data_IF_146576487610
#
_entry.id   IF_146576487610
#
_cell.length_a   1.000
_cell.length_b   1.000
_cell.length_c   1.000
_cell.angle_alpha   90.00
_cell.angle_beta   90.00
_cell.angle_gamma   90.00
#
_symmetry.space_group_name_H-M   'P 1'
#
loop_
_entity.id
_entity.type
_entity.pdbx_description
1 polymer ?
#
# COMPACT_ATOMS: atom_id res chain seq x y z
N UNK A 1 8.12 -9.32 24.33
CA UNK A 1 8.40 -8.45 23.13
C UNK A 1 7.11 -7.77 23.07
N UNK A 2 6.94 -6.76 22.65
CA UNK A 2 5.62 -5.70 22.52
C UNK A 2 5.90 -5.14 21.22
N UNK A 3 5.28 -5.72 20.20
CA UNK A 3 5.04 -5.10 19.12
C UNK A 3 4.80 -3.29 18.81
N UNK A 4 5.46 -2.49 18.51
CA UNK A 4 5.41 -1.13 18.38
C UNK A 4 4.82 -1.24 16.47
N UNK A 5 4.01 0.25 16.18
CA UNK A 5 3.17 -0.01 15.55
C UNK A 5 2.09 -1.23 15.07
N UNK A 6 1.68 -1.54 16.12
CA UNK A 6 0.69 -3.07 15.54
C UNK A 6 -0.35 -2.89 17.17
N UNK A 7 -1.30 -3.58 16.99
CA UNK A 7 -2.31 -3.90 17.83
C UNK A 7 -2.85 -5.18 18.75
N UNK A 8 -2.32 -5.08 19.91
CA UNK A 8 -2.82 -5.99 20.48
C UNK A 8 -4.22 -5.98 20.62
N UNK A 9 -5.05 -7.57 20.63
CA UNK A 9 -6.43 -7.77 20.18
C UNK A 9 -6.29 -9.38 21.18
N UNK A 10 -5.39 -9.38 22.32
CA UNK A 10 -5.54 -10.51 23.12
C UNK A 10 -6.94 -10.24 23.99
N UNK A 11 -7.18 -9.64 24.55
CA UNK A 11 -8.26 -9.49 25.95
C UNK A 11 -8.92 -8.72 25.04
N UNK A 12 -9.26 -7.66 24.20
CA UNK A 12 -10.00 -7.35 23.38
C UNK A 12 -9.97 -7.50 21.98
N UNK A 13 -10.80 -7.60 21.16
CA UNK A 13 -11.56 -8.16 19.94
C UNK A 13 -11.61 -6.70 18.91
N UNK A 14 -11.87 -5.62 19.67
CA UNK A 14 -12.08 -4.51 19.36
C UNK A 14 -11.12 -3.23 19.07
N UNK A 15 -9.89 -3.52 19.82
CA UNK A 15 -8.63 -2.46 20.43
C UNK A 15 -8.75 -1.96 19.50
N UNK A 16 -8.50 -0.63 19.10
CA UNK A 16 -7.84 -0.08 17.93
C UNK A 16 -6.79 0.86 18.22
N UNK A 17 -6.17 0.99 19.42
CA UNK A 17 -4.90 1.46 20.01
C UNK A 17 -3.82 0.71 19.32
N UNK A 18 -3.04 1.54 18.74
CA UNK A 18 -2.25 1.42 18.42
C UNK A 18 -0.61 1.14 19.51
N UNK A 19 0.10 0.00 19.67
CA UNK A 19 1.60 0.04 20.44
C UNK A 19 2.29 1.24 19.69
N UNK A 20 2.66 1.98 21.16
CA UNK A 20 4.12 2.91 20.66
C UNK A 20 4.06 4.61 21.00
N UNK A 21 2.48 4.75 21.76
CA UNK A 21 2.50 5.79 22.67
C UNK A 21 4.05 6.57 23.58
N UNK A 22 4.35 5.63 24.27
CA UNK A 22 5.75 5.72 25.06
C UNK A 22 6.79 6.21 24.37
N UNK A 23 6.77 5.96 22.85
CA UNK A 23 7.81 6.21 22.35
C UNK A 23 7.46 7.93 21.52
N UNK A 24 6.62 8.16 21.78
CA UNK A 24 6.00 9.70 21.19
C UNK A 24 7.02 11.31 21.42
N UNK A 25 7.72 11.78 20.75
CA UNK A 25 8.09 12.86 21.36
C UNK A 25 7.79 14.30 20.91
N UNK A 26 7.08 13.94 19.57
CA UNK A 26 6.31 15.46 19.11
C UNK A 26 5.17 14.61 18.31
N UNK A 27 4.45 15.69 18.67
CA UNK A 27 3.15 15.59 17.76
C UNK A 27 2.31 16.70 17.25
N UNK A 28 1.79 16.79 15.96
CA UNK A 28 1.22 17.88 15.63
C UNK A 28 0.33 18.70 15.89
N UNK A 29 0.30 19.71 15.71
CA UNK A 29 -0.71 20.66 16.71
C UNK A 29 -1.94 19.77 15.35
N UNK A 30 -3.34 20.00 16.39
CA UNK A 30 -4.44 19.61 16.06
C UNK A 30 -4.98 20.53 14.97
N UNK A 31 -4.85 21.67 15.14
CA UNK A 31 -5.18 22.26 13.45
C UNK A 31 -4.33 21.82 12.36
N UNK A 32 -3.36 21.41 12.62
CA UNK A 32 -2.11 21.17 11.16
C UNK A 32 -2.79 19.87 10.57
N UNK A 33 -3.48 19.10 11.58
CA UNK A 33 -4.05 17.42 11.46
C UNK A 33 -5.33 17.61 11.11
N UNK A 34 -5.86 18.44 11.50
CA UNK A 34 -7.27 18.60 10.47
C UNK A 34 -7.35 19.52 9.28
N UNK A 35 -6.29 20.28 9.11
CA UNK A 35 -6.11 20.55 7.91
C UNK A 35 -5.75 19.60 6.66
N UNK A 36 -4.98 18.59 7.46
CA UNK A 36 -4.38 17.82 6.26
C UNK A 36 -5.13 16.31 5.73
N UNK A 37 -5.79 16.43 7.49
CA UNK A 37 -7.43 15.59 6.78
C UNK A 37 -8.67 15.92 5.88
N UNK A 38 -8.62 17.44 5.99
CA UNK A 38 -9.95 18.13 5.33
C UNK A 38 -9.53 18.03 3.80
N UNK A 39 -8.43 18.33 3.64
CA UNK A 39 -7.23 18.38 2.16
C UNK A 39 -7.70 17.06 1.42
N UNK A 40 -7.16 15.82 2.47
CA UNK A 40 -7.10 14.52 2.06
C UNK A 40 -8.17 14.06 1.51
N UNK A 41 -9.15 13.60 2.29
CA UNK A 41 -10.67 13.98 1.79
C UNK A 41 -11.12 14.97 0.52
N UNK A 42 -11.05 16.23 0.51
CA UNK A 42 -11.43 17.11 -0.64
C UNK A 42 -10.81 15.80 -1.74
N UNK A 43 -9.21 16.05 -1.52
CA UNK A 43 -8.69 15.11 -2.71
C UNK A 43 -9.32 14.04 -2.62
N UNK A 44 -9.43 13.05 -2.16
CA UNK A 44 -10.43 11.59 -2.46
C UNK A 44 -11.58 12.20 -3.11
N UNK A 45 -12.43 13.04 -2.99
CA UNK A 45 -13.87 13.11 -2.96
C UNK A 45 -13.52 13.16 -4.64
N UNK A 46 -12.79 14.35 -4.98
CA UNK A 46 -12.44 14.86 -6.39
C UNK A 46 -12.21 13.00 -7.38
N UNK A 47 -10.90 12.71 -6.81
CA UNK A 47 -11.00 10.98 -7.43
C UNK A 47 -11.81 10.37 -7.29
N UNK A 48 -12.34 10.32 -6.53
CA UNK A 48 -13.93 9.18 -6.39
C UNK A 48 -15.14 9.95 -7.63
N UNK A 49 -15.25 10.98 -7.52
CA UNK A 49 -16.18 12.06 -9.02
C UNK A 49 -15.55 11.44 -9.84
N UNK A 50 -14.12 11.87 -10.14
CA UNK A 50 -13.56 11.52 -11.70
C UNK A 50 -14.07 9.93 -12.18
N UNK A 51 -14.22 9.34 -11.03
CA UNK A 51 -14.80 7.89 -11.62
C UNK A 51 -16.13 7.55 -12.33
N UNK A 52 -15.98 6.61 -12.93
CA UNK A 52 -17.27 6.21 -13.64
C UNK A 52 -18.32 5.61 -12.10
N UNK A 53 -19.45 5.45 -12.49
CA UNK A 53 -20.36 5.11 -11.63
C UNK A 53 -19.97 3.55 -11.54
N UNK A 54 -20.33 3.03 -10.52
CA UNK A 54 -19.74 1.16 -10.45
C UNK A 54 -20.49 0.50 -11.14
N UNK A 55 -21.77 1.13 -11.37
CA UNK A 55 -22.48 -0.42 -12.81
C UNK A 55 -22.32 -0.31 -13.91
N UNK A 56 -21.66 1.65 -14.27
CA UNK A 56 -20.39 1.46 -15.85
C UNK A 56 -19.76 0.42 -15.89
N UNK A 57 -18.78 0.92 -14.52
CA UNK A 57 -17.42 -0.13 -14.62
C UNK A 57 -17.78 -1.31 -14.72
N UNK A 58 -18.39 -2.28 -14.19
CA UNK A 58 -19.33 -3.57 -14.20
C UNK A 58 -19.60 -3.84 -15.59
N UNK A 59 -19.98 -3.08 -16.53
CA UNK A 59 -20.81 -3.17 -18.06
C UNK A 59 -19.63 -2.71 -18.75
N UNK A 60 -18.61 -2.15 -18.69
CA UNK A 60 -17.62 -1.79 -19.39
C UNK A 60 -16.49 -3.00 -19.35
N UNK A 61 -16.48 -3.20 -17.85
CA UNK A 61 -15.83 -4.94 -17.77
C UNK A 61 -15.82 -6.00 -18.37
N UNK A 62 -17.07 -6.33 -18.41
CA UNK A 62 -18.05 -7.26 -18.47
C UNK A 62 -17.88 -7.50 -20.51
N UNK A 63 -18.37 -6.05 -21.10
CA UNK A 63 -18.17 -5.94 -22.60
C UNK A 63 -16.70 -6.28 -23.01
N UNK A 64 -15.78 -5.69 -22.50
CA UNK A 64 -14.29 -5.36 -22.94
C UNK A 64 -14.16 -7.36 -22.64
N UNK A 65 -14.16 -7.94 -21.72
CA UNK A 65 -14.14 -9.15 -21.72
C UNK A 65 -14.89 -10.28 -22.24
N UNK A 66 -15.75 -10.09 -22.65
CA UNK A 66 -16.60 -10.68 -23.91
C UNK A 66 -16.21 -10.73 -25.27
N UNK A 67 -15.57 -9.21 -25.79
CA UNK A 67 -15.09 -8.68 -26.86
C UNK A 67 -13.58 -9.53 -27.22
N UNK A 68 -13.39 -9.57 -25.88
CA UNK A 68 -11.62 -10.03 -25.78
C UNK A 68 -11.82 -11.86 -26.78
N UNK A 69 -12.92 -12.38 -25.69
CA UNK A 69 -13.17 -13.93 -25.90
C UNK A 69 -13.31 -14.01 -27.23
N UNK A 70 -14.69 -13.16 -28.02
CA UNK A 70 -15.04 -13.51 -29.38
C UNK A 70 -13.60 -13.43 -30.15
N UNK A 71 -12.58 -12.30 -29.71
CA UNK A 71 -11.63 -11.71 -30.63
C UNK A 71 -10.71 -13.31 -30.99
N UNK A 72 -10.33 -13.55 -29.55
CA UNK A 72 -9.36 -14.66 -29.24
C UNK A 72 -9.96 -16.11 -30.22
N UNK A 73 -11.40 -16.24 -30.10
CA UNK A 73 -12.03 -17.17 -30.78
C UNK A 73 -12.35 -17.13 -31.95
N UNK A 74 -11.83 -15.87 -32.76
CA UNK A 74 -11.85 -15.73 -34.50
C UNK A 74 -10.55 -15.67 -34.89
N UNK A 75 -9.56 -15.37 -33.98
CA UNK A 75 -7.52 -15.72 -34.29
C UNK A 75 -7.89 -17.31 -34.20
N UNK A 76 -8.18 -18.08 -33.60
CA UNK A 76 -8.24 -19.50 -33.27
C UNK A 76 -8.44 -20.11 -34.81
N UNK A 77 -9.80 -19.56 -35.15
CA UNK A 77 -10.67 -19.78 -36.11
C UNK A 77 -10.02 -19.67 -37.48
N UNK A 78 -9.18 -18.53 -37.31
CA UNK A 78 -8.89 -17.98 -38.34
C UNK A 78 -7.32 -18.74 -38.71
N UNK A 79 -6.62 -19.94 -38.02
CA UNK A 79 -5.51 -20.83 -37.95
C UNK A 79 -6.02 -22.00 -38.91
N UNK A 80 -7.16 -22.05 -38.87
CA UNK A 80 -7.86 -23.10 -39.71
C UNK A 80 -9.08 -23.28 -40.71
N UNK A 81 -9.65 -22.07 -40.40
CA UNK A 81 -10.69 -21.80 -41.82
C UNK A 81 -10.20 -20.20 -41.86
N UNK A 82 -11.15 -20.00 -43.77
CA UNK A 82 -10.83 -18.13 -44.23
C UNK A 82 -11.80 -17.93 -43.05
N UNK A 83 -11.97 -16.44 -43.14
CA UNK A 83 -12.11 -15.63 -42.28
C UNK A 83 -13.69 -15.04 -43.00
N UNK A 84 -14.04 -15.60 -44.04
CA UNK A 84 -15.25 -15.44 -44.60
C UNK A 84 -16.22 -17.19 -44.04
N UNK A 85 -15.28 -17.77 -44.36
CA UNK A 85 -16.34 -19.11 -43.19
C UNK A 85 -16.36 -19.24 -41.63
N UNK A 86 -15.62 -18.22 -41.65
CA UNK A 86 -15.70 -17.84 -40.07
C UNK A 86 -16.95 -17.00 -39.08
N UNK A 87 -17.09 -16.31 -40.46
CA UNK A 87 -18.64 -15.36 -40.65
C UNK A 87 -19.26 -16.09 -40.67
N UNK A 88 -19.69 -16.97 -41.52
CA UNK A 88 -20.66 -17.76 -41.68
C UNK A 88 -20.87 -18.73 -40.92
N UNK A 89 -20.57 -19.45 -40.25
CA UNK A 89 -20.19 -20.80 -39.36
C UNK A 89 -21.35 -19.53 -37.79
N UNK A 90 -20.80 -18.61 -37.77
CA UNK A 90 -21.19 -18.03 -36.10
C UNK A 90 -21.11 -16.34 -35.98
N UNK A 91 -21.92 -15.92 -37.33
CA UNK A 91 -22.79 -14.11 -37.46
C UNK A 91 -22.68 -13.89 -36.45
N UNK A 92 -23.85 -14.31 -35.19
CA UNK A 92 -24.48 -13.86 -34.33
C UNK A 92 -23.17 -13.48 -33.55
N UNK A 93 -22.15 -14.84 -32.94
CA UNK A 93 -21.31 -14.53 -32.49
C UNK A 93 -19.89 -13.44 -32.06
N UNK A 94 -19.70 -13.13 -33.52
CA UNK A 94 -18.84 -12.25 -34.37
C UNK A 94 -19.54 -11.12 -34.23
N UNK A 95 -21.36 -10.55 -34.88
CA UNK A 95 -21.60 -9.51 -34.42
C UNK A 95 -21.92 -9.25 -33.04
N UNK A 96 -22.29 -9.62 -32.03
CA UNK A 96 -21.97 -9.52 -30.93
C UNK A 96 -20.86 -9.04 -29.75
N UNK A 97 -19.84 -9.70 -30.31
CA UNK A 97 -18.55 -8.96 -29.98
C UNK A 97 -18.19 -7.64 -30.76
N UNK A 98 -18.34 -7.20 -31.78
CA UNK A 98 -18.06 -6.03 -32.45
C UNK A 98 -18.99 -5.20 -31.39
N UNK A 99 -20.14 -5.21 -31.28
CA UNK A 99 -20.85 -4.45 -30.53
C UNK A 99 -20.64 -4.63 -29.50
N UNK A 100 -20.24 -5.22 -28.70
CA UNK A 100 -19.68 -5.39 -27.55
C UNK A 100 -17.81 -4.52 -27.15
N UNK A 101 -17.24 -5.17 -28.21
CA UNK A 101 -16.82 -4.03 -28.49
C UNK A 101 -16.54 -2.15 -28.56
N UNK A 102 -17.46 -2.21 -29.42
CA UNK A 102 -17.62 -0.86 -29.28
C UNK A 102 -18.55 -0.02 -28.22
N UNK A 103 -19.21 -0.65 -27.42
CA UNK A 103 -19.72 -0.38 -26.25
C UNK A 103 -18.62 0.11 -24.70
N UNK A 104 -17.40 -1.02 -24.96
CA UNK A 104 -16.45 -0.96 -24.28
C UNK A 104 -15.47 0.10 -24.83
N UNK A 105 -15.34 0.80 -26.06
CA UNK A 105 -14.73 1.51 -26.46
C UNK A 105 -15.49 2.78 -26.36
N UNK A 106 -16.28 3.31 -26.56
CA UNK A 106 -17.25 4.65 -26.17
C UNK A 106 -16.85 4.51 -24.43
N UNK A 107 -17.38 3.55 -23.89
CA UNK A 107 -17.81 4.00 -21.77
C UNK A 107 -15.59 3.92 -22.16
N UNK A 108 -14.73 3.80 -22.56
CA UNK A 108 -13.24 3.69 -22.47
C UNK A 108 -12.89 5.52 -22.49
N UNK A 109 -13.44 6.26 -24.00
CA UNK A 109 -13.83 7.43 -23.96
C UNK A 109 -14.15 8.42 -23.13
N UNK A 110 -15.68 7.97 -22.55
CA UNK A 110 -16.34 8.55 -21.68
C UNK A 110 -15.37 8.23 -20.23
N UNK A 111 -14.88 7.40 -19.68
CA UNK A 111 -14.22 7.33 -18.75
C UNK A 111 -12.88 8.58 -18.75
N UNK A 112 -12.57 8.57 -19.90
CA UNK A 112 -11.15 9.16 -20.09
C UNK A 112 -11.81 10.77 -20.42
N UNK A 113 -12.79 10.94 -20.79
CA UNK A 113 -12.98 12.78 -21.11
C UNK A 113 -13.73 12.99 -19.77
N UNK A 114 -14.59 12.20 -18.77
CA UNK A 114 -14.88 12.51 -17.20
C UNK A 114 -13.72 12.80 -16.46
N UNK A 115 -12.90 12.01 -16.23
CA UNK A 115 -11.35 12.00 -15.50
C UNK A 115 -11.16 13.32 -16.23
N UNK A 116 -10.74 14.00 -17.54
CA UNK A 116 -9.92 14.83 -17.81
C UNK A 116 -10.82 16.14 -17.21
N UNK A 117 -11.90 15.86 -17.42
CA UNK A 117 -12.89 17.57 -17.35
C UNK A 117 -12.84 17.70 -15.81
N UNK A 118 -13.25 16.57 -15.14
CA UNK A 118 -12.69 16.82 -13.45
C UNK A 118 -11.89 17.24 -12.76
N UNK A 119 -10.77 16.71 -13.24
CA UNK A 119 -9.39 16.66 -12.78
C UNK A 119 -8.88 17.98 -13.54
N UNK A 120 -9.99 18.86 -14.84
CA UNK A 120 -9.50 20.35 -14.90
C UNK A 120 -10.43 21.09 -13.75
N UNK A 121 -11.87 20.70 -14.28
CA UNK A 121 -13.10 21.66 -12.78
C UNK A 121 -12.87 22.09 -11.74
N UNK A 122 -11.83 20.67 -11.31
CA UNK A 122 -11.69 21.00 -9.61
C UNK A 122 -10.39 20.94 -9.52
N UNK A 123 -9.58 21.66 -10.58
CA UNK A 123 -7.71 21.82 -10.50
C UNK A 123 -7.44 20.88 -9.20
N UNK A 124 -7.80 19.28 -9.49
CA UNK A 124 -6.85 18.16 -9.16
C UNK A 124 -5.62 18.35 -8.80
N UNK A 125 -4.75 18.74 -10.10
CA UNK A 125 -3.45 19.17 -10.05
C UNK A 125 -2.90 20.01 -8.98
N UNK A 126 -3.62 21.37 -9.02
CA UNK A 126 -3.12 22.14 -8.13
C UNK A 126 -3.51 22.10 -6.60
N UNK A 127 -4.65 20.99 -6.32
CA UNK A 127 -4.79 20.04 -5.01
C UNK A 127 -4.29 19.37 -4.72
N UNK A 128 -3.23 18.57 -5.67
CA UNK A 128 -2.41 17.59 -5.23
C UNK A 128 -1.02 18.33 -4.77
N UNK A 129 -0.48 19.45 -5.68
CA UNK A 129 0.65 20.14 -5.34
C UNK A 129 0.45 20.86 -3.97
N UNK A 130 -0.68 21.15 -3.62
CA UNK A 130 -1.02 21.32 -2.65
C UNK A 130 -1.10 20.84 -1.46
N UNK A 131 -1.71 19.69 -1.55
CA UNK A 131 -1.49 18.78 -0.71
C UNK A 131 -0.10 18.34 -0.34
N UNK A 132 1.32 17.75 -1.29
CA UNK A 132 2.56 17.88 -1.53
C UNK A 132 3.04 19.05 -0.67
N UNK A 133 2.85 20.11 -0.59
CA UNK A 133 3.27 21.15 -0.30
C UNK A 133 2.89 21.30 1.35
N UNK A 134 1.60 21.07 1.75
CA UNK A 134 1.05 20.51 3.40
C UNK A 134 2.12 19.27 3.86
N UNK A 135 1.94 18.66 2.87
CA UNK A 135 3.09 17.45 3.99
C UNK A 135 4.42 17.73 4.26
N UNK A 136 5.26 18.73 3.11
CA UNK A 136 6.18 19.35 3.35
C UNK A 136 6.36 20.04 4.67
N UNK A 137 5.24 21.17 4.54
CA UNK A 137 5.17 21.78 6.27
C UNK A 137 4.97 21.12 7.07
N UNK A 138 4.43 20.00 7.55
CA UNK A 138 4.24 18.58 8.39
C UNK A 138 5.59 18.16 8.76
N UNK A 139 6.11 18.20 7.58
CA UNK A 139 7.59 17.55 8.01
C UNK A 139 8.13 18.67 8.69
N UNK A 140 8.52 19.84 8.16
CA UNK A 140 9.43 20.82 8.16
C UNK A 140 8.87 20.98 10.08
N UNK A 141 7.37 21.00 10.48
CA UNK A 141 7.04 21.61 11.53
C UNK A 141 7.22 19.97 12.78
N UNK A 142 7.45 19.12 12.25
CA UNK A 142 8.14 17.58 12.93
C UNK A 142 9.70 18.12 13.20
N UNK A 143 10.28 18.74 12.01
CA UNK A 143 11.84 18.71 12.25
C UNK A 143 12.21 17.63 11.49
N UNK A 144 12.07 17.25 10.67
CA UNK A 144 11.92 16.02 10.07
C UNK A 144 12.91 16.14 8.57
N UNK A 145 14.24 15.66 8.68
CA UNK A 145 15.31 16.33 7.80
C UNK A 145 15.06 16.33 6.19
N UNK A 146 15.80 16.61 5.53
CA UNK A 146 14.97 16.73 3.65
C UNK A 146 16.02 15.21 3.30
N UNK A 147 16.74 14.71 4.12
CA UNK A 147 17.86 13.84 3.43
C UNK A 147 16.91 12.36 4.03
N UNK A 148 15.81 12.63 5.26
CA UNK A 148 14.64 11.56 5.59
C UNK A 148 14.60 10.39 4.53
N UNK A 149 15.05 9.07 4.96
CA UNK A 149 14.44 7.95 4.35
C UNK A 149 12.89 7.81 4.20
N UNK A 150 12.19 7.24 3.23
CA UNK A 150 11.15 6.82 3.19
C UNK A 150 11.07 5.39 3.41
N UNK A 151 10.50 4.49 4.57
CA UNK A 151 10.60 3.44 4.88
C UNK A 151 8.74 2.56 4.81
N UNK A 152 8.89 1.61 4.71
CA UNK A 152 7.57 0.72 4.85
C UNK A 152 7.94 0.04 6.15
N UNK A 153 6.52 0.28 7.39
CA UNK A 153 6.83 -0.39 8.32
C UNK A 153 5.70 -1.47 8.60
N UNK A 154 5.21 -2.64 9.23
CA UNK A 154 4.55 -4.03 9.17
C UNK A 154 3.22 -3.30 10.32
N UNK A 155 2.43 -2.85 10.13
CA UNK A 155 1.10 -2.47 11.39
C UNK A 155 0.11 -4.14 10.35
N UNK A 156 -0.08 -4.71 12.42
CA UNK A 156 -0.86 -5.80 12.06
C UNK A 156 -1.51 -5.78 13.64
N UNK A 157 -2.50 -6.34 13.32
CA UNK A 157 -3.05 -6.99 14.62
C UNK A 157 -2.63 -8.80 15.14
N UNK A 158 -2.32 -8.24 16.69
CA UNK A 158 -1.73 -9.52 17.17
C UNK A 158 -2.44 -10.34 18.61
N UNK A 159 -2.26 -11.33 19.03
CA UNK A 159 -2.63 -11.98 20.22
C UNK A 159 -1.41 -12.30 20.47
N UNK A 160 -1.27 -12.64 21.81
CA UNK A 160 -0.24 -13.63 22.30
C UNK A 160 -0.81 -14.37 22.81
N UNK A 161 0.01 -15.87 22.45
CA UNK A 161 -0.13 -17.02 22.63
C UNK A 161 0.70 -17.74 23.18
N UNK A 162 0.91 -18.42 24.64
CA UNK A 162 2.30 -19.06 25.04
C UNK A 162 3.27 -18.32 24.75
N UNK A 163 3.43 -16.88 25.23
CA UNK A 163 4.42 -15.48 25.60
C UNK A 163 4.72 -15.51 23.71
N UNK A 164 4.43 -16.18 23.01
CA UNK A 164 4.70 -15.74 21.35
C UNK A 164 3.58 -14.65 20.73
N UNK A 165 4.15 -13.98 20.26
CA UNK A 165 3.12 -12.88 19.00
C UNK A 165 2.58 -13.86 18.14
N UNK A 166 1.52 -13.88 18.10
CA UNK A 166 0.74 -14.55 17.24
C UNK A 166 -0.02 -13.28 15.95
N UNK A 167 0.24 -12.85 15.02
CA UNK A 167 -0.20 -12.20 13.84
C UNK A 167 -1.61 -12.67 13.49
N UNK A 168 -2.77 -12.11 13.47
CA UNK A 168 -4.05 -12.22 13.18
C UNK A 168 -4.45 -11.57 12.08
N UNK A 169 -4.97 -12.60 11.07
CA UNK A 169 -6.00 -12.22 9.87
C UNK A 169 -6.98 -11.72 10.53
N UNK A 170 -7.43 -10.16 9.85
CA UNK A 170 -9.14 -10.01 10.11
C UNK A 170 -9.73 -11.26 9.28
N UNK A 171 -10.81 -11.40 9.80
CA UNK A 171 -11.88 -11.86 8.99
C UNK A 171 -12.26 -11.39 7.81
N UNK A 172 -12.32 -10.28 7.85
CA UNK A 172 -12.84 -8.76 6.30
C UNK A 172 -11.44 -8.58 5.69
N UNK A 173 -10.13 -8.75 6.31
CA UNK A 173 -8.90 -8.75 5.46
C UNK A 173 -8.13 -10.31 4.78
N UNK A 174 -7.78 -9.61 3.32
CA UNK A 174 -6.86 -10.79 2.69
C UNK A 174 -5.70 -10.93 3.13
N UNK A 175 -5.08 -9.71 3.56
CA UNK A 175 -4.00 -9.82 3.94
C UNK A 175 -3.71 -9.98 6.08
N UNK A 176 -2.49 -10.31 5.85
CA UNK A 176 -1.92 -10.40 7.48
C UNK A 176 -1.78 -8.94 7.93
N UNK A 177 -0.87 -8.16 7.05
CA UNK A 177 -0.24 -7.13 7.83
C UNK A 177 -0.78 -5.60 6.56
N UNK A 178 -0.70 -4.69 7.10
CA UNK A 178 -0.69 -3.45 6.30
C UNK A 178 0.93 -2.80 5.85
N UNK A 179 0.64 -1.98 5.12
CA UNK A 179 2.11 -1.29 5.07
C UNK A 179 1.71 0.30 5.48
N UNK A 180 2.53 0.98 6.58
CA UNK A 180 2.66 1.93 6.27
C UNK A 180 3.76 2.96 6.46
N UNK A 181 3.50 3.75 5.42
CA UNK A 181 4.73 4.61 4.77
C UNK A 181 4.95 5.21 5.64
N UNK A 182 6.18 5.72 6.06
CA UNK A 182 6.66 6.24 7.39
C UNK A 182 8.03 7.04 7.09
N UNK A 183 8.29 8.11 7.53
CA UNK A 183 9.82 8.98 7.40
C UNK A 183 10.83 8.31 8.52
N UNK A 184 11.75 7.85 8.13
CA UNK A 184 12.99 7.72 9.40
C UNK A 184 14.30 8.10 9.35
N UNK A 185 14.58 8.60 10.28
CA UNK A 185 16.21 9.06 9.62
C UNK A 185 16.78 9.47 11.48
N UNK A 186 18.44 9.11 11.25
CA UNK A 186 19.07 9.34 12.68
C UNK A 186 19.18 10.78 12.86
N UNK A 187 18.77 11.44 14.30
CA UNK A 187 19.38 12.26 14.47
C UNK A 187 19.94 12.70 16.02
N UNK A 188 20.97 13.36 16.28
CA UNK A 188 21.61 13.27 18.18
C UNK A 188 21.38 12.17 18.60
N UNK A 189 21.89 10.54 17.87
CA UNK A 189 22.24 9.56 18.51
C UNK A 189 20.42 8.65 18.66
N UNK A 190 19.67 9.04 18.07
CA UNK A 190 18.18 9.00 17.94
C UNK A 190 17.79 8.47 16.60
N UNK A 191 16.95 7.45 16.10
CA UNK A 191 16.37 6.86 15.07
C UNK A 191 15.04 7.12 15.35
N UNK A 192 14.55 7.88 14.92
CA UNK A 192 13.15 8.56 14.70
C UNK A 192 12.39 8.00 13.63
N UNK A 193 11.00 7.90 13.76
CA UNK A 193 10.36 7.32 12.56
C UNK A 193 8.54 8.48 12.72
N UNK A 194 8.47 8.75 11.33
CA UNK A 194 6.94 9.52 11.55
C UNK A 194 6.07 9.10 10.95
N UNK A 195 4.75 9.19 10.91
CA UNK A 195 3.23 8.73 9.81
C UNK A 195 2.54 10.38 10.14
N UNK A 196 3.89 11.29 9.54
CA UNK A 196 2.90 12.87 9.37
C UNK A 196 2.21 13.02 10.68
N UNK A 197 1.90 12.62 12.17
CA UNK A 197 0.93 12.91 12.54
C UNK A 197 2.30 13.01 13.97
N UNK A 198 2.81 12.15 14.11
CA UNK A 198 3.93 11.57 15.28
C UNK A 198 5.23 11.44 15.13
N UNK A 199 6.15 11.81 15.53
CA UNK A 199 7.49 11.63 15.84
C UNK A 199 7.67 10.66 17.02
N UNK A 200 8.23 9.12 16.72
CA UNK A 200 8.80 8.68 17.54
C UNK A 200 9.97 8.40 17.67
N UNK A 201 10.18 8.14 18.73
CA UNK A 201 11.96 8.79 18.82
C UNK A 201 12.37 6.96 19.57
N UNK A 202 13.35 6.49 19.13
CA UNK A 202 14.35 5.36 19.74
C UNK A 202 15.75 5.69 19.88
N UNK A 203 15.93 5.86 21.28
CA UNK A 203 18.07 5.80 21.19
C UNK A 203 18.75 4.60 20.63
N UNK A 204 19.88 5.07 20.00
CA UNK A 204 20.44 4.18 19.39
C UNK A 204 20.82 3.08 20.63
N UNK A 205 21.09 3.34 21.09
CA UNK A 205 21.90 2.09 22.62
C UNK A 205 20.70 1.23 23.46
N UNK A 206 19.42 1.91 23.00
CA UNK A 206 18.28 1.19 23.05
C UNK A 206 18.07 -0.55 22.16
N UNK A 207 18.48 0.10 20.85
CA UNK A 207 18.23 -0.81 19.77
C UNK A 207 19.70 -1.93 20.51
N UNK A 208 18.47 -3.48 19.96
CA UNK A 208 19.33 -4.53 20.20
C UNK A 208 20.34 -5.26 19.04
N UNK A 209 18.80 -5.59 18.14
CA UNK A 209 19.45 -6.46 16.91
C UNK A 209 18.64 -6.49 15.87
N UNK A 210 18.96 -6.62 14.41
CA UNK A 210 17.98 -7.17 13.67
C UNK A 210 17.41 -8.20 13.28
N UNK A 211 16.25 -8.54 13.59
CA UNK A 211 15.90 -10.10 13.62
C UNK A 211 15.35 -10.72 12.26
N UNK A 212 16.16 -11.76 11.63
CA UNK A 212 15.24 -12.25 10.32
C UNK A 212 14.37 -13.29 10.81
N UNK A 213 12.83 -12.97 10.46
CA UNK A 213 12.18 -13.84 10.53
C UNK A 213 11.66 -14.39 9.19
N UNK A 214 12.31 -16.07 8.95
CA UNK A 214 12.08 -16.43 7.60
C UNK A 214 10.41 -17.40 7.59
N UNK A 215 9.29 -16.58 8.39
CA UNK A 215 7.88 -16.92 8.19
C UNK A 215 7.32 -16.25 7.08
N UNK A 216 6.29 -16.68 6.24
CA UNK A 216 5.87 -16.21 4.77
C UNK A 216 4.54 -14.87 5.34
N UNK A 217 4.40 -14.22 5.30
CA UNK A 217 3.71 -12.90 5.34
C UNK A 217 2.80 -12.62 4.40
N UNK A 218 1.63 -11.44 4.36
CA UNK A 218 1.39 -10.79 3.23
C UNK A 218 1.23 -9.58 3.72
N UNK A 219 1.09 -8.36 3.04
CA UNK A 219 0.52 -6.97 2.84
C UNK A 219 -0.20 -6.52 1.78
N UNK A 220 -1.26 -5.79 1.96
CA UNK A 220 -2.41 -5.43 1.31
C UNK A 220 -1.51 -3.97 0.85
N UNK A 221 -2.15 -3.32 0.10
CA UNK A 221 -2.06 -2.30 -0.42
C UNK A 221 -0.33 -1.97 -0.38
N UNK A 222 0.37 -2.52 -2.10
CA UNK A 222 1.54 -2.20 -2.19
C UNK A 222 1.72 -0.85 -2.84
N UNK A 223 2.49 0.10 -1.79
CA UNK A 223 2.68 1.52 -2.19
C UNK A 223 3.70 2.31 -2.88
N UNK A 224 4.66 1.35 -3.81
CA UNK A 224 5.33 1.72 -4.31
C UNK A 224 5.51 2.13 -6.08
N UNK A 225 5.95 2.60 -6.61
CA UNK A 225 5.39 2.96 -7.93
C UNK A 225 6.34 1.93 -8.90
N UNK A 226 7.01 1.27 -8.56
CA UNK A 226 7.80 0.23 -9.62
C UNK A 226 6.76 -1.57 -8.55
N UNK A 227 6.03 -1.93 -9.77
CA UNK A 227 5.77 -3.40 -8.57
C UNK A 227 6.55 -4.49 -8.12
N UNK A 228 5.99 -5.05 -6.91
CA UNK A 228 6.91 -5.98 -6.69
C UNK A 228 7.63 -6.98 -6.87
N UNK A 229 7.55 -7.19 -8.50
CA UNK A 229 8.51 -8.48 -8.81
C UNK A 229 8.85 -7.45 -9.66
N UNK A 230 9.35 -6.04 -9.76
CA UNK A 230 9.99 -5.15 -11.47
C UNK A 230 11.09 -4.20 -10.31
N UNK A 231 12.06 -3.67 -11.13
CA UNK A 231 13.28 -3.13 -10.94
C UNK A 231 14.12 -3.46 -9.58
N UNK A 232 13.95 -2.50 -8.60
CA UNK A 232 14.79 -2.80 -7.48
C UNK A 232 14.25 -3.68 -6.73
N UNK A 233 12.98 -3.67 -6.47
CA UNK A 233 12.16 -5.00 -5.90
C UNK A 233 12.16 -6.81 -6.26
N UNK A 234 12.65 -6.81 -7.12
CA UNK A 234 12.82 -8.03 -7.99
C UNK A 234 13.88 -8.99 -7.31
N UNK A 235 15.54 -8.18 -6.49
CA UNK A 235 16.02 -9.13 -5.69
C UNK A 235 15.26 -9.55 -4.29
N UNK A 236 14.01 -9.50 -3.87
CA UNK A 236 12.97 -10.07 -2.93
C UNK A 236 12.79 -10.84 -3.19
N UNK A 237 12.26 -11.43 -4.26
CA UNK A 237 11.48 -12.99 -4.88
C UNK A 237 10.23 -12.36 -4.35
N UNK A 238 9.39 -11.43 -4.34
CA UNK A 238 8.48 -11.43 -3.66
C UNK A 238 7.18 -11.83 -4.81
N UNK A 239 5.89 -12.19 -4.23
CA UNK A 239 4.71 -13.09 -5.16
C UNK A 239 3.70 -11.79 -4.90
N UNK A 240 3.30 -11.97 -6.17
CA UNK A 240 1.30 -11.21 -5.89
C UNK A 240 0.78 -11.96 -6.23
N UNK A 241 -0.43 -12.45 -6.09
CA UNK A 241 -1.97 -13.13 -5.65
C UNK A 241 -2.87 -12.33 -6.71
N UNK A 242 -3.93 -12.95 -7.68
CA UNK A 242 -5.29 -11.94 -8.03
C UNK A 242 -5.64 -10.92 -7.96
N UNK A 243 -5.49 -10.62 -6.33
CA UNK A 243 -6.61 -9.89 -5.25
C UNK A 243 -5.67 -8.72 -4.92
N UNK A 244 -3.88 -8.57 -5.67
CA UNK A 244 -3.23 -7.41 -5.46
C UNK A 244 -2.40 -7.59 -4.04
N UNK A 245 -2.65 -8.58 -3.63
CA UNK A 245 -1.86 -9.23 -2.22
C UNK A 245 -0.28 -9.60 -2.49
N UNK A 246 0.45 -8.55 -1.65
CA UNK A 246 2.15 -9.03 -1.68
C UNK A 246 2.49 -9.91 -0.84
N UNK A 247 2.87 -11.52 -0.87
CA UNK A 247 3.48 -12.06 -0.11
C UNK A 247 5.58 -12.05 -0.11
N UNK A 248 5.73 -11.97 0.93
CA UNK A 248 7.22 -12.01 0.78
C UNK A 248 7.60 -13.09 2.35
N UNK A 249 9.49 -13.14 2.20
CA UNK A 249 10.06 -13.92 3.50
C UNK A 249 10.93 -13.72 3.13
N UNK A 250 12.21 -13.40 3.86
CA UNK A 250 11.92 -13.23 5.17
C UNK A 250 11.17 -11.97 5.53
N UNK A 251 11.14 -11.37 6.69
CA UNK A 251 10.62 -10.25 7.14
C UNK A 251 11.43 -9.74 8.71
N UNK A 252 12.18 -8.49 8.64
CA UNK A 252 12.74 -8.20 9.93
C UNK A 252 12.16 -7.33 10.53
N UNK A 253 12.58 -7.81 12.38
CA UNK A 253 12.24 -7.10 13.29
C UNK A 253 13.07 -6.15 14.08
N UNK A 254 13.40 -5.19 14.05
CA UNK A 254 14.58 -4.18 15.07
C UNK A 254 13.95 -4.52 16.41
N UNK A 255 14.53 -5.18 17.16
CA UNK A 255 14.79 -5.18 18.73
C UNK A 255 15.06 -4.32 19.42
N UNK A 256 14.48 -4.14 20.25
CA UNK A 256 15.10 -2.91 21.08
C UNK A 256 14.85 -3.23 22.61
N UNK A 257 15.44 -2.51 23.54
CA UNK A 257 14.68 -2.51 25.37
C UNK A 257 14.94 -1.02 25.90
N UNK A 258 13.36 -0.89 26.46
CA UNK A 258 13.49 0.73 27.17
C UNK A 258 12.90 -0.01 28.48
N UNK A 259 14.00 1.04 29.87
CA UNK A 259 13.02 0.83 31.24
C UNK A 259 12.83 -1.06 31.56
N UNK A 260 13.52 -1.82 30.97
CA UNK A 260 13.41 -3.22 31.31
C UNK A 260 11.98 -3.91 30.01
N UNK A 261 12.20 -3.51 29.61
CA UNK A 261 10.53 -4.01 28.44
C UNK A 261 11.54 -3.99 27.14
N UNK A 262 11.39 -5.32 26.83
CA UNK A 262 11.36 -5.60 24.96
C UNK A 262 10.79 -5.23 24.29
N UNK A 263 10.81 -3.93 23.30
CA UNK A 263 9.91 -3.52 22.15
C UNK A 263 10.46 -4.66 20.98
N UNK A 264 9.58 -4.07 19.87
CA UNK A 264 9.75 -4.56 18.08
C UNK A 264 9.34 -3.76 16.94
N UNK A 265 9.83 -3.59 16.27
CA UNK A 265 9.29 -2.77 15.42
C UNK A 265 9.91 -3.75 13.59
N UNK A 266 8.41 -4.08 13.22
CA UNK A 266 8.59 -5.05 12.16
C UNK A 266 8.64 -4.05 10.33
N UNK A 267 9.53 -4.51 9.69
CA UNK A 267 9.60 -3.94 8.23
C UNK A 267 9.23 -5.03 7.31
N UNK A 268 9.12 -5.12 6.01
CA UNK A 268 8.93 -5.33 4.66
C UNK A 268 10.92 -5.79 4.46
N UNK A 269 10.44 -7.31 3.93
CA UNK A 269 11.99 -7.46 3.44
C UNK A 269 13.21 -6.27 2.50
N UNK A 270 12.00 -5.42 1.93
CA UNK A 270 12.93 -4.61 1.19
C UNK A 270 13.79 -3.54 1.72
N UNK A 271 13.14 -3.26 3.29
CA UNK A 271 13.90 -2.45 3.82
C UNK A 271 15.43 -2.56 4.45
N UNK A 272 15.85 -3.91 4.57
CA UNK A 272 17.01 -3.91 4.89
C UNK A 272 18.06 -3.25 5.48
N UNK A 273 18.50 -2.62 3.64
CA UNK A 273 19.52 -1.99 3.58
C UNK A 273 19.26 -0.54 4.05
N UNK A 274 18.60 -0.16 4.64
CA UNK A 274 17.97 1.29 5.17
C UNK A 274 18.22 0.79 6.96
N UNK A 275 17.75 0.41 7.14
CA UNK A 275 18.04 -0.24 8.76
C UNK A 275 19.24 -0.69 9.36
N UNK A 276 19.95 -1.76 8.23
CA UNK A 276 21.32 -1.45 8.46
C UNK A 276 22.50 -0.30 8.55
N UNK A 277 21.95 0.55 7.38
CA UNK A 277 22.38 1.43 7.35
C UNK A 277 22.48 2.60 8.24
N UNK A 278 20.94 2.74 8.92
CA UNK A 278 20.68 3.77 9.99
C UNK A 278 21.05 3.28 11.14
N UNK A 279 20.96 2.02 11.69
CA UNK A 279 21.53 1.50 13.33
C UNK A 279 22.55 0.96 13.29
N UNK A 280 23.38 0.99 12.36
CA UNK A 280 25.03 0.39 12.45
C UNK A 280 24.36 -1.39 12.80
N UNK A 281 23.61 -1.81 13.00
CA UNK A 281 23.03 -3.38 13.23
C UNK A 281 22.97 -4.32 12.13
N UNK A 282 23.40 -5.35 12.02
CA UNK A 282 23.30 -6.26 10.75
C UNK A 282 22.18 -7.44 11.28
N UNK A 283 21.36 -7.63 10.29
CA UNK A 283 20.68 -9.01 10.30
C UNK A 283 20.87 -10.40 10.93
N UNK A 284 20.38 -10.47 11.95
CA UNK A 284 20.90 -12.13 12.38
C UNK A 284 19.49 -13.08 12.01
N UNK A 285 19.94 -14.39 11.72
CA UNK A 285 18.75 -15.76 11.84
C UNK A 285 18.42 -15.91 13.36
#
# INVERSE_FOLDING_TARGET
>A
MKPIFAIDITTDKKNEVINGDEFITKTIPSQASEEFENRRECLEQTVEKSKLPLWIRIVKYLSGVYALFVFIAIIKALGSISFAEALRNAPILIGSGIICGLIWLVLTLMAKSKEKAVMQEENAEEQAEQLEKNIQDIYDLLGVPADANTVDILTFNYKIKNEDIVIQYSALQSAACFNAEMKIYVNDGMLHITDLETVHSFKLDELKAIKTVNKRISILFWNKEEGPRSGEFKKYKMTENNVGNVFFKPYYILEGERDGQAFGIYFPCYEIDVLERLTGLTAKE
#
